data_IF_028355307444
#
_entry.id   IF_028355307444
#
_cell.length_a   1.000
_cell.length_b   1.000
_cell.length_c   1.000
_cell.angle_alpha   90.00
_cell.angle_beta   90.00
_cell.angle_gamma   90.00
#
_symmetry.space_group_name_H-M   'P 1'
#
loop_
_entity.id
_entity.type
_entity.pdbx_description
1 polymer ?
#
# COMPACT_ATOMS: atom_id res chain seq x y z
N UNK A 1 -4.92 7.72 1.95
CA UNK A 1 -5.51 7.23 0.59
C UNK A 1 -5.77 8.59 -0.49
N UNK A 2 -6.39 9.51 0.29
CA UNK A 2 -6.99 10.70 -0.54
C UNK A 2 -5.15 11.30 -1.19
N UNK A 3 -4.21 11.36 -0.68
CA UNK A 3 -2.54 11.79 -0.88
C UNK A 3 -2.51 10.61 -2.50
N UNK A 4 -2.64 9.66 -2.34
CA UNK A 4 -2.37 8.67 -3.40
C UNK A 4 -3.22 9.23 -4.66
N UNK A 5 -4.40 9.18 -4.61
CA UNK A 5 -5.42 9.06 -5.47
C UNK A 5 -4.81 10.65 -5.94
N UNK A 6 -4.80 11.94 -5.41
CA UNK A 6 -4.03 12.89 -5.84
C UNK A 6 -2.71 13.12 -6.12
N UNK A 7 -2.12 11.93 -6.05
CA UNK A 7 -1.07 12.25 -6.72
C UNK A 7 -1.06 10.88 -7.73
N UNK A 8 -2.05 10.46 -8.29
CA UNK A 8 -2.43 9.48 -9.49
C UNK A 8 -2.27 10.89 -11.04
N UNK A 9 -1.54 10.13 -11.73
CA UNK A 9 -1.44 10.98 -13.05
C UNK A 9 -1.06 9.77 -14.22
N UNK A 10 -2.56 9.98 -15.15
CA UNK A 10 -2.77 9.44 -15.81
C UNK A 10 -1.87 10.26 -17.25
N UNK A 11 -1.21 9.30 -18.24
CA UNK A 11 -0.77 9.68 -19.36
C UNK A 11 -0.54 8.42 -20.43
N UNK A 12 -0.60 9.49 -21.65
CA UNK A 12 -1.14 8.01 -22.88
C UNK A 12 0.04 6.75 -22.56
N UNK A 13 0.77 6.60 -21.99
CA UNK A 13 1.41 5.07 -21.82
C UNK A 13 0.88 4.21 -20.17
N UNK A 14 0.38 4.61 -19.48
CA UNK A 14 -0.35 4.46 -17.99
C UNK A 14 -0.56 5.23 -17.44
N UNK A 15 -0.71 4.52 -15.67
CA UNK A 15 -1.08 5.37 -15.12
C UNK A 15 -0.21 5.26 -13.74
N UNK A 16 0.72 6.07 -13.18
CA UNK A 16 1.76 6.25 -11.78
C UNK A 16 1.36 7.24 -11.09
N UNK A 17 2.21 6.86 -9.98
CA UNK A 17 2.31 7.75 -8.90
C UNK A 17 3.43 9.08 -9.16
N UNK A 18 2.49 10.81 -9.23
CA UNK A 18 3.77 11.43 -9.03
C UNK A 18 3.62 11.99 -7.26
N UNK A 19 4.15 11.30 -6.75
CA UNK A 19 4.26 11.62 -5.14
C UNK A 19 5.62 12.41 -5.01
N UNK A 20 5.14 14.13 -4.00
CA UNK A 20 7.01 14.54 -3.74
C UNK A 20 7.60 13.67 -2.66
N UNK A 21 8.31 14.02 -2.40
CA UNK A 21 9.95 13.76 -1.74
C UNK A 21 9.30 13.47 -0.30
N UNK A 22 8.76 14.04 0.41
CA UNK A 22 8.35 13.66 1.34
C UNK A 22 7.28 12.53 1.39
N UNK A 23 6.38 12.59 0.94
CA UNK A 23 5.44 11.45 0.96
C UNK A 23 5.82 10.40 0.12
N UNK A 24 7.32 10.42 -0.74
CA UNK A 24 7.85 9.26 -1.18
C UNK A 24 8.23 8.09 0.35
N UNK A 25 9.58 9.15 0.53
CA UNK A 25 9.85 8.57 1.81
C UNK A 25 9.22 8.00 2.99
N UNK A 26 8.16 8.81 3.45
CA UNK A 26 6.67 8.08 4.51
C UNK A 26 6.17 6.81 3.56
N UNK A 27 5.99 6.78 2.26
CA UNK A 27 5.84 5.64 1.73
C UNK A 27 6.99 4.13 2.33
N UNK A 28 8.12 4.95 1.63
CA UNK A 28 8.80 3.50 2.19
C UNK A 28 9.31 3.31 3.34
N UNK A 29 9.12 4.24 4.45
CA UNK A 29 9.30 4.30 5.66
C UNK A 29 8.40 3.45 6.09
N UNK A 30 6.72 3.58 5.74
CA UNK A 30 5.57 2.55 6.35
C UNK A 30 5.71 1.52 5.61
N UNK A 31 6.60 1.16 4.34
CA UNK A 31 6.72 0.01 3.92
C UNK A 31 7.63 -1.36 4.76
N UNK A 32 8.56 -0.30 5.12
CA UNK A 32 10.17 -1.17 6.00
C UNK A 32 9.03 -1.42 7.04
N UNK A 33 8.00 -0.97 7.61
CA UNK A 33 7.67 -0.75 9.11
C UNK A 33 6.57 -1.98 8.68
N UNK A 34 6.32 -2.22 8.10
CA UNK A 34 5.13 -3.13 7.67
C UNK A 34 5.56 -4.47 6.65
N UNK A 35 6.57 -4.64 6.11
CA UNK A 35 7.20 -5.67 5.37
C UNK A 35 8.52 -5.91 5.90
N UNK A 36 8.70 -6.64 6.55
CA UNK A 36 10.10 -7.02 7.07
C UNK A 36 10.36 -8.29 5.73
N UNK A 37 11.71 -8.46 5.37
CA UNK A 37 12.24 -9.24 4.08
C UNK A 37 12.08 -10.91 4.82
N UNK A 38 12.07 -11.09 6.13
CA UNK A 38 11.63 -12.53 6.93
C UNK A 38 10.51 -11.93 7.30
N UNK A 39 9.11 -12.31 6.73
CA UNK A 39 7.91 -12.47 7.55
C UNK A 39 7.47 -13.80 8.45
N UNK A 40 7.13 -13.37 9.77
CA UNK A 40 6.51 -14.64 10.23
C UNK A 40 5.29 -14.94 9.63
N UNK A 41 4.41 -14.34 9.21
CA UNK A 41 3.31 -13.93 8.63
C UNK A 41 2.80 -13.40 7.19
N UNK A 42 2.19 -14.48 6.17
CA UNK A 42 2.00 -13.85 4.83
C UNK A 42 1.03 -12.89 5.15
N UNK A 43 1.24 -11.50 5.07
CA UNK A 43 0.64 -10.22 4.62
C UNK A 43 0.26 -9.45 3.66
N UNK A 44 -0.94 -9.07 3.25
CA UNK A 44 -0.73 -7.95 2.28
C UNK A 44 -1.39 -6.91 2.01
N UNK A 45 -0.76 -6.20 1.31
CA UNK A 45 -1.20 -4.47 1.36
C UNK A 45 -2.62 -4.73 0.52
N UNK A 46 -3.54 -3.99 1.46
CA UNK A 46 -5.50 -3.95 0.99
C UNK A 46 -5.60 -2.61 0.69
N UNK A 47 -5.52 -2.92 -0.67
CA UNK A 47 -6.01 -1.20 -0.87
C UNK A 47 -7.64 -0.93 -2.01
N UNK A 48 -7.45 0.24 -2.58
CA UNK A 48 -8.59 0.39 -3.04
C UNK A 48 -8.55 -0.08 -4.62
N UNK A 49 -9.74 -0.66 -5.58
CA UNK A 49 -9.27 -1.28 -6.78
C UNK A 49 -8.71 -0.25 -7.73
N UNK A 50 -8.99 1.14 -7.86
CA UNK A 50 -8.15 1.68 -9.14
C UNK A 50 -6.96 2.09 -8.35
N UNK A 51 -5.95 1.89 -7.66
CA UNK A 51 -5.00 1.71 -6.83
C UNK A 51 -3.95 0.63 -7.01
N UNK A 52 -4.63 -0.65 -7.09
CA UNK A 52 -4.14 -2.01 -7.07
C UNK A 52 -2.78 -1.61 -8.61
N UNK A 53 -3.15 -1.48 -9.85
CA UNK A 53 -2.11 -1.34 -10.51
C UNK A 53 -1.14 -0.82 -10.47
N UNK A 54 -1.40 0.72 -10.02
CA UNK A 54 -0.44 1.69 -9.74
C UNK A 54 0.45 1.64 -8.84
N UNK A 55 0.01 0.87 -8.03
CA UNK A 55 0.98 0.55 -6.65
C UNK A 55 1.57 -0.59 -6.97
N UNK A 56 1.48 -1.78 -7.54
CA UNK A 56 2.29 -3.01 -7.92
C UNK A 56 3.42 -2.26 -9.02
N UNK A 57 3.13 -1.59 -9.61
CA UNK A 57 4.12 -0.99 -10.58
C UNK A 57 4.80 -0.35 -9.79
N UNK A 58 4.44 0.30 -8.63
CA UNK A 58 5.37 1.44 -7.87
C UNK A 58 6.34 0.33 -7.09
N UNK A 59 6.28 -0.65 -6.44
CA UNK A 59 6.92 -1.35 -6.00
C UNK A 59 7.29 -2.24 -6.78
N UNK A 60 7.18 -2.54 -7.65
CA UNK A 60 8.04 -3.50 -9.06
C UNK A 60 9.32 -3.54 -8.82
N UNK A 61 10.09 -2.57 -8.47
CA UNK A 61 11.85 -2.33 -8.49
C UNK A 61 11.76 -2.30 -6.76
N UNK A 62 11.89 -2.06 -5.97
CA UNK A 62 12.20 -1.71 -4.27
C UNK A 62 11.81 -2.94 -3.57
N UNK A 63 10.37 -2.73 -3.90
CA UNK A 63 9.31 -3.65 -2.96
C UNK A 63 8.21 -4.66 -3.71
N UNK A 64 8.99 -5.59 -4.46
CA UNK A 64 8.43 -6.73 -5.26
C UNK A 64 8.07 -7.89 -4.40
N UNK A 65 8.68 -7.88 -3.19
CA UNK A 65 8.20 -8.83 -1.96
C UNK A 65 6.71 -9.02 -1.34
N UNK A 66 6.24 -7.48 -1.44
CA UNK A 66 5.02 -6.80 -0.67
C UNK A 66 3.76 -7.30 -2.05
N UNK A 67 2.85 -7.84 -1.35
CA UNK A 67 2.12 -8.54 -2.24
C UNK A 67 1.19 -7.54 -1.65
N UNK A 68 0.01 -6.67 -3.21
CA UNK A 68 -1.10 -5.63 -3.51
C UNK A 68 -2.46 -6.79 -3.60
N UNK A 69 -3.64 -6.44 -3.00
CA UNK A 69 -4.69 -6.65 -3.43
C UNK A 69 -5.44 -5.53 -3.21
N UNK A 70 -6.63 -5.84 -4.16
CA UNK A 70 -7.53 -4.89 -3.73
C UNK A 70 -8.66 -5.57 -3.07
N UNK A 71 -9.77 -4.31 -2.54
CA UNK A 71 -10.72 -4.85 -1.51
C UNK A 71 -12.07 -5.50 -2.43
N UNK A 72 -11.73 -4.83 -3.80
CA UNK A 72 -13.01 -5.68 -5.00
C UNK A 72 -12.87 -7.35 -5.11
N UNK A 73 -11.45 -7.86 -5.21
CA UNK A 73 -10.66 -9.33 -4.89
C UNK A 73 -11.68 -9.78 -3.40
N UNK A 74 -11.70 -8.95 -2.42
CA UNK A 74 -12.28 -9.89 -1.50
C UNK A 74 -13.59 -10.07 -1.43
N UNK A 75 -13.99 -11.90 -1.44
CA UNK A 75 -14.91 -12.51 -1.66
C UNK A 75 -15.76 -12.19 -0.55
N UNK A 76 -16.87 -11.88 -0.89
CA UNK A 76 -18.08 -11.23 1.10
C UNK A 76 -17.91 -12.03 1.74
N UNK A 77 -17.21 -13.24 1.55
CA UNK A 77 -17.45 -14.07 3.27
C UNK A 77 -15.83 -13.76 3.46
N UNK A 78 -14.74 -13.36 3.52
CA UNK A 78 -13.00 -13.02 3.77
C UNK A 78 -13.17 -12.74 5.37
N UNK A 79 -12.80 -12.98 5.67
CA UNK A 79 -12.40 -12.46 7.44
C UNK A 79 -11.14 -11.75 6.75
N UNK A 80 -11.24 -10.66 6.82
CA UNK A 80 -10.22 -9.23 6.76
C UNK A 80 -9.43 -8.93 8.59
N UNK A 81 -8.47 -9.49 8.65
CA UNK A 81 -7.19 -9.57 9.57
C UNK A 81 -6.40 -7.62 9.76
N UNK A 82 -6.68 -7.19 9.96
CA UNK A 82 -5.87 -5.69 9.99
C UNK A 82 -5.04 -6.02 11.10
N UNK A 83 -3.65 -6.09 10.24
CA UNK A 83 -2.31 -5.64 11.21
C UNK A 83 -1.68 -4.16 11.06
N UNK A 84 -2.43 -3.60 10.58
CA UNK A 84 -1.70 -2.21 10.59
C UNK A 84 -2.99 -1.19 9.31
N UNK A 85 -2.65 0.09 9.52
CA UNK A 85 -2.75 0.56 8.61
C UNK A 85 -1.70 2.21 8.26
N UNK A 86 -1.61 2.18 6.72
CA UNK A 86 -0.51 3.40 6.38
C UNK A 86 -1.46 4.57 6.08
N UNK A 87 -0.50 5.33 7.20
CA UNK A 87 -0.99 7.02 7.00
C UNK A 87 -0.41 7.76 6.24
N UNK A 88 -0.26 8.38 5.05
CA UNK A 88 1.16 8.81 4.47
C UNK A 88 1.45 10.56 5.48
N UNK A 89 0.61 11.13 5.77
CA UNK A 89 0.55 11.82 6.94
C UNK A 89 1.22 11.64 8.18
N UNK A 90 1.54 10.40 8.33
CA UNK A 90 1.97 9.54 9.54
C UNK A 90 2.93 9.07 9.20
N UNK A 91 4.62 9.12 9.93
CA UNK A 91 5.38 8.08 9.59
C UNK A 91 5.65 6.88 10.28
N UNK A 92 4.79 6.48 11.08
CA UNK A 92 4.31 6.15 12.10
C UNK A 92 3.06 4.70 11.40
N UNK A 93 3.65 3.15 11.35
CA UNK A 93 2.37 2.44 11.22
C UNK A 93 1.23 2.62 12.49
N UNK A 94 0.43 2.68 12.02
CA UNK A 94 -1.09 2.57 13.11
C UNK A 94 -1.09 1.18 13.26
N UNK A 95 -0.38 0.50 14.07
CA UNK A 95 -1.19 -0.91 14.45
C UNK A 95 -2.46 -0.96 15.02
N UNK A 96 -3.52 -1.48 14.60
CA UNK A 96 -4.66 -1.25 14.96
C UNK A 96 -4.60 -2.54 16.28
N UNK A 97 -4.95 -2.20 17.98
CA UNK A 97 -5.33 -2.78 18.68
C UNK A 97 -6.16 -3.66 18.22
N UNK A 98 -5.75 -4.87 18.51
CA UNK A 98 -6.50 -6.14 18.14
C UNK A 98 -7.77 -5.65 19.17
N UNK A 99 -9.57 -5.32 18.67
CA UNK A 99 -10.26 -5.61 19.46
C UNK A 99 -11.23 -7.15 19.81
#
# INVERSE_FOLDING_TARGET
ESTLREALRQTQTGVFFALGDDDSAALINLLNQAFSARPKLKSVLLVAQDLRSPLRTLLLEEFNHVPVMSFAELGSASKVKVLGRFDLGQEELMRGAAA
#
